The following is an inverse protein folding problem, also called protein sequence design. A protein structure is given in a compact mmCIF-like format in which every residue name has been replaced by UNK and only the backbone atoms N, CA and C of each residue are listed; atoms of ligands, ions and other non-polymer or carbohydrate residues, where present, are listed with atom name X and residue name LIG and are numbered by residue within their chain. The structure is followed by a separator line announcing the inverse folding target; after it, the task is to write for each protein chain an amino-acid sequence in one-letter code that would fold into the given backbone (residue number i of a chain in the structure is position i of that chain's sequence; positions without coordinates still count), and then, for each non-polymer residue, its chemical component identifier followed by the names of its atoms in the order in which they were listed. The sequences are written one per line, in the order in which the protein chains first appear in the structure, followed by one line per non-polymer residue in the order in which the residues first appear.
data_IF_821335273103
#
_entry.id   IF_821335273103
#
_cell.length_a   1.000
_cell.length_b   1.000
_cell.length_c   1.000
_cell.angle_alpha   90.00
_cell.angle_beta   90.00
_cell.angle_gamma   90.00
#
_symmetry.space_group_name_H-M   'P 1'
#
loop_
_entity.id
_entity.type
_entity.pdbx_description
1 polymer ?
#
# COMPACT_ATOMS: atom_id res chain seq x y z
N UNK A 1 -5.71 38.83 -13.45
CA UNK A 1 -5.63 37.38 -14.31
C UNK A 1 -4.34 36.74 -14.50
N UNK A 2 -3.69 36.04 -14.10
CA UNK A 2 -2.47 35.66 -14.38
C UNK A 2 -2.24 34.78 -15.48
N UNK A 3 -1.42 34.89 -16.35
CA UNK A 3 -1.46 34.60 -17.72
C UNK A 3 -0.67 33.06 -17.27
N UNK A 4 -1.41 31.87 -17.23
CA UNK A 4 -0.79 30.57 -17.04
C UNK A 4 0.18 30.59 -17.88
N UNK A 5 1.89 30.03 -17.58
CA UNK A 5 2.24 29.90 -18.96
C UNK A 5 2.39 28.36 -18.94
N UNK A 6 2.19 28.18 -20.04
CA UNK A 6 2.25 26.71 -20.26
C UNK A 6 3.12 25.32 -19.63
N UNK A 7 4.44 25.87 -19.11
CA UNK A 7 5.08 25.48 -18.53
C UNK A 7 4.66 25.21 -17.31
N UNK A 8 3.68 25.74 -16.09
CA UNK A 8 3.34 25.51 -15.22
C UNK A 8 2.57 24.53 -15.10
N UNK A 9 1.55 23.82 -15.82
CA UNK A 9 0.84 22.71 -16.15
C UNK A 9 1.50 21.71 -16.46
N UNK A 10 2.40 21.58 -16.82
CA UNK A 10 3.55 19.96 -16.87
C UNK A 10 4.02 20.04 -15.99
N UNK A 11 4.74 20.61 -15.08
CA UNK A 11 5.28 21.12 -13.55
C UNK A 11 4.35 20.38 -12.49
N UNK A 12 3.50 21.01 -12.33
CA UNK A 12 1.89 20.52 -11.74
C UNK A 12 1.32 18.80 -12.06
N UNK A 13 1.70 18.91 -13.52
CA UNK A 13 1.06 17.86 -13.66
C UNK A 13 2.01 16.40 -12.96
N UNK A 14 3.26 16.82 -13.01
CA UNK A 14 4.42 15.77 -12.80
C UNK A 14 4.14 15.42 -11.41
N UNK A 15 4.52 16.63 -10.51
CA UNK A 15 4.12 17.16 -9.00
C UNK A 15 3.33 15.68 -8.52
N UNK A 16 1.53 16.22 -9.41
CA UNK A 16 0.30 15.14 -8.77
C UNK A 16 1.19 13.44 -9.34
N UNK A 17 1.45 13.62 -10.23
CA UNK A 17 1.74 11.69 -10.93
C UNK A 17 2.45 11.44 -9.53
N UNK A 18 3.91 11.49 -9.10
CA UNK A 18 4.36 11.73 -8.09
C UNK A 18 4.01 10.91 -7.09
N UNK A 19 3.29 11.85 -6.14
CA UNK A 19 2.31 11.58 -5.18
C UNK A 19 1.25 10.69 -5.48
N UNK A 20 0.94 10.70 -6.32
CA UNK A 20 -0.10 9.54 -6.48
C UNK A 20 0.81 8.39 -7.00
N UNK A 21 1.92 8.30 -7.36
CA UNK A 21 2.93 6.62 -7.19
C UNK A 21 3.01 6.71 -5.54
N UNK A 22 3.61 7.31 -4.84
CA UNK A 22 4.09 7.55 -3.79
C UNK A 22 2.68 7.15 -2.57
N UNK A 23 1.66 7.39 -2.63
CA UNK A 23 0.53 6.92 -1.96
C UNK A 23 0.03 5.60 -2.33
N UNK A 24 0.24 5.00 -3.95
CA UNK A 24 -0.15 3.50 -4.30
C UNK A 24 0.91 2.95 -3.63
N UNK A 25 1.89 3.39 -3.36
CA UNK A 25 3.40 2.47 -2.67
C UNK A 25 3.02 2.57 -1.30
N UNK A 26 2.53 3.78 -0.44
CA UNK A 26 2.07 3.64 1.07
C UNK A 26 1.10 2.66 1.23
N UNK A 27 0.09 2.68 0.61
CA UNK A 27 -1.47 2.03 0.22
C UNK A 27 -1.03 0.56 0.26
N UNK A 28 0.10 -0.04 -0.51
CA UNK A 28 1.06 -1.22 -1.12
C UNK A 28 1.09 -2.07 0.34
N UNK A 29 2.42 -1.09 0.85
CA UNK A 29 2.75 -1.44 2.06
C UNK A 29 2.44 -1.47 3.45
N UNK A 30 1.22 -0.81 3.54
CA UNK A 30 0.18 -0.24 4.20
C UNK A 30 -0.81 -1.39 4.96
N UNK A 31 -0.71 -2.43 3.41
CA UNK A 31 -1.60 -3.58 3.47
C UNK A 31 -0.62 -4.85 3.98
N UNK A 32 0.09 -4.79 4.68
CA UNK A 32 0.74 -5.81 5.44
C UNK A 32 0.40 -6.60 6.07
N UNK A 33 0.31 -8.16 6.00
CA UNK A 33 -0.09 -9.19 5.69
C UNK A 33 -0.56 -9.84 7.11
N UNK A 34 -1.71 -9.28 7.54
CA UNK A 34 -2.71 -9.67 8.31
C UNK A 34 -3.05 -10.83 8.09
N UNK A 35 -2.62 -11.49 6.83
CA UNK A 35 -3.21 -12.48 6.23
C UNK A 35 -2.38 -13.60 6.43
N UNK A 36 -0.82 -13.23 7.18
CA UNK A 36 0.21 -13.92 7.54
C UNK A 36 0.47 -14.49 9.27
N UNK A 37 -0.49 -13.44 9.63
CA UNK A 37 -0.90 -13.45 11.27
C UNK A 37 -1.72 -14.49 11.53
N UNK A 38 -3.15 -14.31 10.56
CA UNK A 38 -3.88 -15.39 10.63
C UNK A 38 -3.45 -16.61 10.15
N UNK A 39 -2.94 -16.99 9.00
CA UNK A 39 -2.63 -18.69 8.47
C UNK A 39 -1.43 -18.72 9.96
N UNK A 40 -0.58 -18.42 10.65
CA UNK A 40 0.52 -18.94 11.47
C UNK A 40 -0.73 -19.46 12.71
N UNK A 41 -1.96 -18.46 13.61
CA UNK A 41 -2.67 -18.26 14.16
C UNK A 41 -3.65 -19.85 14.29
N UNK A 42 -4.27 -19.89 12.51
CA UNK A 42 -4.36 -21.10 12.21
C UNK A 42 -3.82 -22.19 12.45
N UNK A 43 -2.12 -22.33 12.22
CA UNK A 43 -1.66 -23.23 11.90
C UNK A 43 -0.83 -23.39 13.87
N UNK A 44 -1.04 -23.10 14.47
CA UNK A 44 -0.80 -22.91 16.21
C UNK A 44 -2.11 -23.88 16.79
N UNK A 45 -2.78 -23.66 15.90
CA UNK A 45 -4.25 -23.94 16.44
C UNK A 45 -4.52 -25.55 16.04
N UNK A 46 -3.85 -26.02 15.26
CA UNK A 46 -3.42 -27.20 14.40
C UNK A 46 -2.41 -27.96 15.30
N UNK A 47 -2.08 -27.76 17.11
CA UNK A 47 -1.66 -28.63 18.29
C UNK A 47 -3.21 -29.78 17.95
N UNK A 48 -3.51 -30.59 17.34
CA UNK A 48 -4.29 -31.44 17.54
C UNK A 48 -3.27 -32.60 18.40
N UNK A 49 -3.72 -32.09 19.68
CA UNK A 49 -2.75 -33.30 20.94
C UNK A 49 -3.53 -34.84 19.86
N UNK A 50 -2.23 -35.05 19.35
CA UNK A 50 -2.61 -36.51 19.36
C UNK A 50 -1.95 -37.45 19.77
N UNK A 51 -3.04 -37.12 21.40
CA UNK A 51 -3.36 -38.88 22.24
C UNK A 51 -3.77 -40.05 21.33
N UNK A 52 -3.13 -40.35 20.31
CA UNK A 52 -3.35 -42.08 20.24
C UNK A 52 -2.30 -42.24 20.20
#
# INVERSE_FOLDING_TARGET
MPQMSPMMWFSLFIMFSITMIMFNQMNFFSYKPIMVKKTMKMMKKNNMNWMW
#
